data_IF_376959587888
#
_entry.id   IF_376959587888
#
_cell.length_a   1.000
_cell.length_b   1.000
_cell.length_c   1.000
_cell.angle_alpha   90.00
_cell.angle_beta   90.00
_cell.angle_gamma   90.00
#
_symmetry.space_group_name_H-M   'P 1'
#
loop_
_entity.id
_entity.type
_entity.pdbx_description
1 polymer ?
#
# COMPACT_ATOMS: atom_id res chain seq x y z
N UNK A 1 -12.29 -3.03 -12.30
CA UNK A 1 -12.28 -1.84 -12.46
C UNK A 1 -13.06 -1.63 -10.92
N UNK A 2 -12.68 -2.34 -9.78
CA UNK A 2 -13.40 -1.98 -8.63
C UNK A 2 -12.63 -1.33 -7.15
N UNK A 3 -11.59 -0.46 -7.96
CA UNK A 3 -10.78 0.38 -7.42
C UNK A 3 -11.51 1.54 -6.40
N UNK A 4 -11.13 1.40 -4.74
CA UNK A 4 -11.02 2.64 -4.31
C UNK A 4 -10.18 1.91 -3.42
N UNK A 5 -8.36 1.45 -3.49
CA UNK A 5 -7.76 1.68 -2.41
C UNK A 5 -7.33 3.16 -2.25
N UNK A 6 -8.49 3.30 -0.58
CA UNK A 6 -7.84 4.51 -0.20
C UNK A 6 -7.08 4.96 0.90
N UNK A 7 -5.66 5.05 0.24
CA UNK A 7 -4.76 5.43 0.53
C UNK A 7 -3.91 6.31 1.48
N UNK A 8 -4.18 6.54 2.25
CA UNK A 8 -3.27 7.58 3.20
C UNK A 8 -4.04 8.62 4.15
N UNK A 9 -3.52 9.33 5.18
CA UNK A 9 -3.47 9.73 6.52
C UNK A 9 -4.37 9.69 7.31
N UNK A 10 -3.62 9.52 8.51
CA UNK A 10 -3.95 10.30 9.99
C UNK A 10 -2.87 9.46 10.95
N UNK A 11 -2.11 10.63 11.92
CA UNK A 11 -2.17 12.15 12.09
C UNK A 11 -0.51 11.67 11.92
N UNK A 12 0.03 13.42 11.80
CA UNK A 12 1.11 13.55 11.88
C UNK A 12 1.93 14.20 10.83
N UNK A 13 1.38 13.36 9.68
CA UNK A 13 1.84 13.92 8.03
C UNK A 13 1.40 14.36 7.35
N UNK A 14 0.82 15.58 7.65
CA UNK A 14 -0.15 16.56 6.55
C UNK A 14 0.92 17.02 5.37
N UNK A 15 1.87 16.44 5.10
CA UNK A 15 2.90 16.58 4.21
C UNK A 15 2.84 15.67 3.22
N UNK A 16 2.48 14.12 3.55
CA UNK A 16 2.75 13.11 2.61
C UNK A 16 1.07 12.98 2.04
N UNK A 17 -0.05 13.75 1.73
CA UNK A 17 -1.30 14.13 0.64
C UNK A 17 -0.56 14.22 -0.48
N UNK A 18 0.48 14.35 -1.08
CA UNK A 18 1.03 14.45 -2.52
C UNK A 18 0.99 13.57 -3.16
N UNK A 19 0.81 13.63 -3.89
CA UNK A 19 0.83 12.24 -5.44
C UNK A 19 1.72 11.81 -4.94
N UNK A 20 2.30 10.16 -4.41
CA UNK A 20 3.66 9.64 -4.07
C UNK A 20 4.16 9.81 -5.29
N UNK A 21 5.12 9.51 -5.15
CA UNK A 21 6.58 9.77 -6.99
C UNK A 21 6.52 7.96 -6.43
N UNK A 22 6.46 7.29 -7.81
CA UNK A 22 7.15 5.79 -7.69
C UNK A 22 8.31 5.58 -8.20
N UNK A 23 9.20 5.47 -6.87
CA UNK A 23 10.14 4.94 -7.58
C UNK A 23 11.22 3.52 -7.92
N UNK A 24 11.61 3.20 -8.23
CA UNK A 24 12.34 2.22 -8.63
C UNK A 24 12.38 1.08 -7.42
N UNK A 25 12.65 1.86 -6.44
CA UNK A 25 12.62 1.18 -4.62
C UNK A 25 11.25 0.40 -4.56
N UNK A 26 10.17 1.16 -5.10
CA UNK A 26 8.87 0.42 -4.38
C UNK A 26 8.77 -0.40 -6.07
N UNK A 27 9.16 -0.48 -7.03
CA UNK A 27 9.29 -1.77 -8.00
C UNK A 27 9.82 -3.03 -7.57
N UNK A 28 10.83 -2.94 -6.92
CA UNK A 28 11.66 -3.85 -6.87
C UNK A 28 11.39 -4.35 -5.36
N UNK A 29 10.63 -4.19 -3.70
CA UNK A 29 9.94 -3.96 -3.26
C UNK A 29 9.14 -5.00 -3.71
N UNK A 30 8.12 -3.99 -5.01
CA UNK A 30 6.60 -5.06 -5.36
C UNK A 30 7.10 -6.27 -6.15
N UNK A 31 8.02 -6.70 -6.35
CA UNK A 31 8.51 -7.87 -7.13
C UNK A 31 8.81 -8.83 -5.86
N UNK A 32 9.43 -8.64 -4.88
CA UNK A 32 10.03 -9.23 -3.37
C UNK A 32 9.07 -9.63 -2.46
N UNK A 33 7.45 -9.14 -2.68
CA UNK A 33 6.40 -9.08 -2.03
C UNK A 33 5.94 -10.69 -2.77
N UNK A 34 6.08 -11.82 -1.37
CA UNK A 34 5.71 -13.46 -1.51
C UNK A 34 4.23 -13.58 -1.27
N UNK A 35 3.55 -12.23 -2.38
CA UNK A 35 1.89 -12.36 -3.02
C UNK A 35 1.90 -13.33 -4.30
N UNK A 36 0.85 -13.88 -3.75
CA UNK A 36 0.11 -14.42 -5.76
C UNK A 36 -0.42 -13.47 -6.29
N UNK A 37 -0.92 -12.20 -5.88
CA UNK A 37 -1.64 -11.44 -6.31
C UNK A 37 -0.84 -10.92 -7.57
N UNK A 38 -2.03 -10.54 -8.34
CA UNK A 38 -1.56 -10.69 -10.07
C UNK A 38 -1.65 -8.97 -10.28
N UNK A 39 -2.61 -8.38 -9.54
CA UNK A 39 -2.79 -6.89 -9.72
C UNK A 39 -1.49 -5.78 -9.58
N UNK A 40 -0.78 -5.34 -10.81
CA UNK A 40 0.37 -4.94 -10.60
C UNK A 40 0.52 -3.05 -9.75
N UNK A 41 -0.71 -2.78 -9.55
CA UNK A 41 -0.89 -1.31 -8.83
C UNK A 41 -1.23 -1.60 -6.83
N UNK A 42 -1.62 -2.98 -6.93
CA UNK A 42 -2.41 -3.34 -5.95
C UNK A 42 -0.71 -3.83 -5.12
N UNK A 43 0.06 -4.66 -5.38
CA UNK A 43 1.45 -4.72 -5.19
C UNK A 43 1.93 -3.70 -5.14
N UNK A 44 1.70 -2.54 -5.97
CA UNK A 44 2.71 -1.13 -5.68
C UNK A 44 2.28 -0.52 -4.49
N UNK A 45 0.92 -0.46 -4.40
CA UNK A 45 0.43 -0.18 -3.31
C UNK A 45 1.10 -0.48 -1.62
N UNK A 46 1.19 -1.83 -1.38
CA UNK A 46 1.63 -2.20 -0.37
C UNK A 46 3.22 -2.34 -0.37
N UNK A 47 3.76 -2.04 -1.44
CA UNK A 47 5.25 -1.99 -1.95
C UNK A 47 5.30 -0.87 -1.16
N UNK A 48 4.70 0.65 -1.83
CA UNK A 48 5.24 1.62 -1.11
C UNK A 48 5.15 1.85 0.37
N UNK A 49 3.96 1.08 0.83
CA UNK A 49 3.76 1.26 2.36
C UNK A 49 4.78 0.87 2.88
N UNK A 50 5.08 -0.32 2.51
CA UNK A 50 6.46 -0.53 3.40
C UNK A 50 8.16 0.27 2.89
N UNK A 51 8.10 0.78 1.64
CA UNK A 51 8.98 1.14 1.86
C UNK A 51 9.14 2.52 2.64
N UNK A 52 8.15 3.61 2.50
CA UNK A 52 7.59 4.81 2.76
C UNK A 52 6.90 4.44 4.84
N UNK A 53 7.41 3.70 5.00
CA UNK A 53 7.07 3.46 6.43
C UNK A 53 5.32 3.40 6.88
N UNK A 54 4.35 3.55 5.80
CA UNK A 54 3.47 4.45 5.75
C UNK A 54 2.27 3.06 6.37
N UNK A 55 1.32 3.23 6.85
CA UNK A 55 0.06 2.34 7.13
C UNK A 55 -0.31 2.22 6.20
N UNK A 56 -1.12 0.89 5.40
CA UNK A 56 -2.53 1.24 4.58
C UNK A 56 -3.79 0.87 5.18
N UNK A 57 -4.09 1.86 5.12
CA UNK A 57 -5.82 1.54 5.22
C UNK A 57 -6.33 1.27 3.44
N UNK A 58 -7.56 0.10 3.51
CA UNK A 58 -7.71 -0.36 2.77
C UNK A 58 -9.22 -1.05 2.67
N UNK A 59 -10.38 -1.35 2.24
CA UNK A 59 -11.52 -1.67 2.00
C UNK A 59 -11.35 -3.32 1.39
N UNK A 60 -9.92 -3.36 0.72
CA UNK A 60 -10.18 -4.17 -0.41
C UNK A 60 -9.76 -5.81 -0.04
N UNK A 61 -10.21 -6.64 -0.28
CA UNK A 61 -10.36 -7.88 0.52
C UNK A 61 -8.96 -8.68 0.23
N UNK A 62 -8.56 -8.38 -1.24
CA UNK A 62 -7.41 -9.27 -1.63
C UNK A 62 -6.11 -8.70 -0.67
N UNK A 63 -5.87 -7.44 -0.35
CA UNK A 63 -4.82 -6.71 0.15
C UNK A 63 -4.91 -7.37 1.54
N UNK A 64 -6.56 -7.15 2.07
CA UNK A 64 -6.91 -7.55 3.77
C UNK A 64 -5.97 -9.24 3.63
N UNK A 65 -6.36 -9.53 3.28
CA UNK A 65 -6.17 -11.15 3.28
C UNK A 65 -5.00 -11.53 3.05
N UNK A 66 -3.78 -10.04 2.16
CA UNK A 66 -2.43 -10.62 2.59
C UNK A 66 -1.91 -10.36 4.02
N UNK A 67 -1.04 -10.98 4.40
CA UNK A 67 -0.61 -10.80 6.05
C UNK A 67 0.28 -9.92 6.27
N UNK A 68 1.17 -9.88 5.32
CA UNK A 68 2.37 -8.97 5.57
C UNK A 68 2.18 -7.42 5.10
N UNK A 69 0.95 -6.67 4.62
CA UNK A 69 0.45 -5.81 4.52
C UNK A 69 0.67 -5.05 5.65
N UNK A 70 1.44 -3.76 5.64
CA UNK A 70 1.10 -2.70 6.78
C UNK A 70 -0.28 -2.22 6.89
N UNK A 71 -0.92 -2.49 7.12
CA UNK A 71 -2.71 -2.46 7.24
C UNK A 71 -2.80 -1.76 8.76
N UNK A 72 -3.47 -0.71 8.54
CA UNK A 72 -4.26 0.08 10.18
C UNK A 72 -5.44 -0.16 9.91
N UNK A 73 -6.05 -0.51 10.93
CA UNK A 73 -7.67 -0.81 11.60
C UNK A 73 -7.38 0.26 12.40
N UNK A 74 -8.91 0.72 12.02
CA UNK A 74 -9.48 2.14 12.93
C UNK A 74 -10.13 1.20 13.84
N UNK A 75 -10.25 1.34 15.32
CA UNK A 75 -10.48 0.73 16.46
C UNK A 75 -11.50 2.00 16.53
#
# INVERSE_FOLDING_TARGET
MRTVALLVILHGCLSAARHGVLTAEHAVQAERLPWSHRAPFDRMLVAQAHVERCPLVTMDEHIRAFPRAPLHVWA
#
